data_IF_089372717237
#
_entry.id   IF_089372717237
#
_cell.length_a   1.000
_cell.length_b   1.000
_cell.length_c   1.000
_cell.angle_alpha   90.00
_cell.angle_beta   90.00
_cell.angle_gamma   90.00
#
_symmetry.space_group_name_H-M   'P 1'
#
loop_
_entity.id
_entity.type
_entity.pdbx_description
1 polymer ?
#
# COMPACT_ATOMS: atom_id res chain seq x y z
N UNK A 1 -62.50 -10.76 -11.53
CA UNK A 1 -61.36 -11.64 -12.26
C UNK A 1 -60.29 -10.06 -12.75
N UNK A 2 -60.36 -9.26 -12.59
CA UNK A 2 -59.16 -7.60 -12.35
C UNK A 2 -58.46 -7.96 -11.17
N UNK A 3 -58.77 -8.04 -9.65
CA UNK A 3 -58.13 -7.87 -8.81
C UNK A 3 -57.07 -8.53 -8.63
N UNK A 4 -56.68 -9.86 -9.09
CA UNK A 4 -55.76 -10.98 -9.46
C UNK A 4 -54.51 -10.03 -9.90
N UNK A 5 -55.03 -9.33 -11.09
CA UNK A 5 -53.94 -9.10 -12.10
C UNK A 5 -53.18 -7.93 -11.58
N UNK A 6 -54.11 -6.85 -10.91
CA UNK A 6 -53.80 -5.82 -10.26
C UNK A 6 -52.65 -6.17 -9.09
N UNK A 7 -53.06 -7.03 -7.97
CA UNK A 7 -52.18 -7.61 -7.17
C UNK A 7 -51.00 -8.03 -7.09
N UNK A 8 -50.88 -8.98 -8.27
CA UNK A 8 -49.59 -9.61 -9.17
C UNK A 8 -48.85 -8.13 -9.69
N UNK A 9 -49.02 -7.49 -10.19
CA UNK A 9 -48.45 -6.17 -10.64
C UNK A 9 -47.78 -5.49 -9.68
N UNK A 10 -48.45 -5.11 -8.32
CA UNK A 10 -47.86 -4.35 -7.09
C UNK A 10 -47.16 -5.04 -6.30
N UNK A 11 -46.98 -6.55 -6.56
CA UNK A 11 -45.77 -7.32 -5.62
C UNK A 11 -44.67 -7.29 -6.92
N UNK A 12 -44.89 -7.19 -8.21
CA UNK A 12 -43.99 -6.88 -8.97
C UNK A 12 -43.07 -6.04 -9.31
N UNK A 13 -44.05 -4.74 -9.03
CA UNK A 13 -43.26 -3.47 -8.85
C UNK A 13 -42.21 -3.87 -7.40
N UNK A 14 -43.10 -4.02 -6.16
CA UNK A 14 -42.48 -3.72 -4.79
C UNK A 14 -41.22 -4.61 -5.23
N UNK A 15 -40.86 -5.70 -5.52
CA UNK A 15 -39.78 -7.02 -5.81
C UNK A 15 -38.93 -6.39 -6.58
N UNK A 16 -38.94 -5.34 -7.56
CA UNK A 16 -38.34 -4.23 -8.66
C UNK A 16 -37.61 -3.53 -7.99
N UNK A 17 -38.10 -2.57 -6.90
CA UNK A 17 -38.09 -1.69 -5.92
C UNK A 17 -37.01 -2.07 -5.32
N UNK A 18 -37.40 -3.52 -4.54
CA UNK A 18 -36.13 -4.13 -3.65
C UNK A 18 -35.23 -4.39 -3.70
N UNK A 19 -35.02 -4.87 -4.83
CA UNK A 19 -34.04 -5.40 -5.82
C UNK A 19 -32.89 -4.14 -6.48
N UNK A 20 -33.90 -3.19 -7.07
CA UNK A 20 -32.87 -2.14 -7.01
C UNK A 20 -32.08 -1.49 -5.67
N UNK A 21 -32.85 -1.48 -4.95
CA UNK A 21 -32.54 -1.11 -3.62
C UNK A 21 -31.61 -1.50 -3.08
N UNK A 22 -31.51 -2.86 -3.02
CA UNK A 22 -30.34 -3.58 -2.34
C UNK A 22 -29.10 -3.59 -3.57
N UNK A 23 -29.08 -3.58 -4.55
CA UNK A 23 -27.73 -3.43 -5.65
C UNK A 23 -27.34 -1.96 -5.20
N UNK A 24 -28.33 -1.16 -5.67
CA UNK A 24 -27.98 0.45 -4.48
C UNK A 24 -26.88 0.28 -3.40
N UNK A 25 -26.97 -0.12 -2.91
CA UNK A 25 -26.62 -0.71 -1.03
C UNK A 25 -25.39 -1.35 -1.73
N UNK A 26 -25.60 -2.78 -2.10
CA UNK A 26 -24.09 -3.46 -2.67
C UNK A 26 -22.88 -2.78 -3.51
N UNK A 27 -23.49 -1.87 -4.49
CA UNK A 27 -22.31 -1.17 -5.04
C UNK A 27 -22.04 0.42 -4.08
N UNK A 28 -22.74 1.11 -3.14
CA UNK A 28 -22.20 1.54 -2.31
C UNK A 28 -20.79 1.26 -1.03
N UNK A 29 -21.57 -0.19 -0.83
CA UNK A 29 -20.35 -1.00 -0.07
C UNK A 29 -19.41 -0.98 -1.02
N UNK A 30 -18.89 -1.69 -1.79
CA UNK A 30 -17.98 -1.87 -2.87
C UNK A 30 -17.14 -0.82 -3.35
N UNK A 31 -17.80 0.28 -3.77
CA UNK A 31 -17.37 1.54 -3.61
C UNK A 31 -16.51 1.85 -2.19
N UNK A 32 -17.21 1.65 -1.03
CA UNK A 32 -16.48 2.43 0.12
C UNK A 32 -15.14 0.71 0.78
N UNK A 33 -15.23 0.04 0.02
CA UNK A 33 -14.11 -0.69 -0.01
C UNK A 33 -12.86 -0.42 -0.70
N UNK A 34 -13.36 -0.22 -2.20
CA UNK A 34 -12.65 0.44 -3.30
C UNK A 34 -11.78 1.40 -2.95
N UNK A 35 -12.60 2.30 -2.31
CA UNK A 35 -11.95 3.22 -2.01
C UNK A 35 -10.91 3.22 -0.68
N UNK A 36 -10.96 2.41 0.90
CA UNK A 36 -10.21 2.30 1.97
C UNK A 36 -9.21 1.41 1.12
N UNK A 37 -9.19 0.31 0.04
CA UNK A 37 -8.27 -0.16 -0.27
C UNK A 37 -6.93 0.58 -1.35
N UNK A 38 -7.89 2.12 -1.98
CA UNK A 38 -6.97 2.76 -2.67
C UNK A 38 -6.57 3.30 -1.69
N UNK A 39 -6.57 4.06 -0.60
CA UNK A 39 -6.13 4.76 0.55
C UNK A 39 -5.12 4.09 1.03
N UNK A 40 -5.57 2.63 1.65
CA UNK A 40 -4.00 2.04 1.84
C UNK A 40 -2.91 1.53 0.93
N UNK A 41 -3.39 1.88 -0.56
CA UNK A 41 -2.13 1.39 -1.43
C UNK A 41 -1.60 2.87 -1.51
N UNK A 42 -2.58 4.03 -1.44
CA UNK A 42 -1.59 5.64 -1.54
C UNK A 42 -0.78 5.40 -0.42
N UNK A 43 -1.49 5.12 1.02
CA UNK A 43 -0.81 5.34 2.23
C UNK A 43 0.51 4.46 2.01
N UNK A 44 0.82 3.20 1.48
CA UNK A 44 1.78 2.57 1.46
C UNK A 44 2.89 3.01 0.45
N UNK A 45 2.42 3.62 -0.85
CA UNK A 45 2.91 4.32 -1.64
C UNK A 45 4.28 5.22 -1.00
N UNK A 46 3.10 6.36 -0.27
CA UNK A 46 3.78 7.23 0.25
C UNK A 46 4.86 7.00 1.07
N UNK A 47 4.77 6.11 2.42
CA UNK A 47 5.53 5.84 3.22
C UNK A 47 6.72 5.40 2.45
N UNK A 48 6.55 4.49 1.50
CA UNK A 48 7.78 3.66 0.35
C UNK A 48 8.86 4.95 0.01
N UNK A 49 7.51 6.03 -0.32
CA UNK A 49 8.64 7.51 -0.55
C UNK A 49 9.24 7.89 0.18
N UNK A 50 8.53 8.12 1.32
CA UNK A 50 9.29 8.66 2.29
C UNK A 50 10.50 7.95 2.83
N UNK A 51 10.66 6.56 3.16
CA UNK A 51 11.90 5.60 3.39
C UNK A 51 12.73 6.01 2.18
N UNK A 52 12.24 5.88 0.99
CA UNK A 52 13.22 5.99 0.05
C UNK A 52 14.22 7.45 0.23
N UNK A 53 13.79 8.44 0.30
CA UNK A 53 14.02 9.69 0.51
C UNK A 53 14.61 9.67 1.96
N UNK A 54 14.66 8.69 3.14
CA UNK A 54 15.25 8.87 4.40
C UNK A 54 16.45 7.93 3.68
N UNK A 55 16.46 6.68 3.43
CA UNK A 55 17.87 6.01 2.82
C UNK A 55 18.88 6.69 2.31
N UNK A 56 17.98 7.54 1.00
CA UNK A 56 19.03 8.29 -0.14
C UNK A 56 19.71 9.43 0.93
N UNK A 57 19.20 10.14 2.10
CA UNK A 57 19.76 10.73 2.86
C UNK A 57 21.09 10.37 3.74
N UNK A 58 20.36 9.40 4.39
CA UNK A 58 21.51 8.70 5.20
C UNK A 58 22.07 8.16 4.86
N UNK A 59 21.89 8.01 3.25
CA UNK A 59 23.36 7.52 2.30
C UNK A 59 24.81 8.44 2.12
N UNK A 60 23.70 9.85 1.80
CA UNK A 60 24.53 10.88 1.40
C UNK A 60 25.31 11.58 2.59
N UNK A 61 24.46 11.53 3.86
CA UNK A 61 25.51 12.18 5.04
C UNK A 61 26.51 11.22 5.92
N UNK A 62 26.20 9.48 5.11
CA UNK A 62 27.41 8.17 5.42
C UNK A 62 28.17 8.88 4.53
N UNK A 63 28.49 8.87 3.29
CA UNK A 63 29.04 9.31 2.55
C UNK A 63 30.27 10.50 2.80
N UNK A 64 29.68 11.39 3.23
CA UNK A 64 30.53 12.40 3.82
C UNK A 64 30.94 12.39 5.32
N UNK A 65 30.28 12.12 5.77
CA UNK A 65 31.08 11.49 7.39
C UNK A 65 32.22 10.26 6.57
N UNK A 66 32.06 8.77 5.98
CA UNK A 66 33.15 8.27 5.56
C UNK A 66 34.35 8.88 4.77
N UNK A 67 33.91 9.77 3.96
CA UNK A 67 34.51 11.18 3.49
C UNK A 67 35.50 11.99 3.75
N UNK A 68 35.12 12.34 4.95
CA UNK A 68 36.06 13.19 5.99
C UNK A 68 37.17 12.36 7.03
N UNK A 69 36.49 10.99 7.26
CA UNK A 69 37.27 10.28 7.69
C UNK A 69 38.40 9.73 7.30
N UNK A 70 38.70 9.72 5.57
CA UNK A 70 39.35 9.27 4.75
C UNK A 70 40.08 10.08 4.19
N UNK A 71 39.70 11.37 4.43
CA UNK A 71 40.16 12.92 3.74
C UNK A 71 39.68 12.56 1.81
N UNK A 72 39.09 12.14 1.69
CA UNK A 72 38.41 11.73 0.22
C UNK A 72 36.98 11.67 0.07
N UNK A 73 36.18 12.27 -0.83
CA UNK A 73 34.74 12.31 -0.39
C UNK A 73 34.45 11.07 -1.47
N UNK A 74 35.26 10.92 -2.96
CA UNK A 74 35.15 9.82 -3.78
C UNK A 74 35.17 8.44 -2.76
N UNK A 75 36.40 8.31 -2.33
CA UNK A 75 36.51 6.77 -1.24
C UNK A 75 35.28 6.83 -0.02
N UNK A 76 34.98 7.78 0.47
CA UNK A 76 33.84 7.87 1.19
C UNK A 76 33.05 6.97 0.62
N UNK A 77 31.97 7.92 -0.44
CA UNK A 77 31.06 7.60 -1.17
C UNK A 77 31.23 6.15 -1.90
N UNK A 78 32.45 5.58 -1.72
CA UNK A 78 32.19 3.97 -2.30
C UNK A 78 31.85 3.07 -0.87
N UNK A 79 32.93 3.59 -0.18
CA UNK A 79 32.62 2.67 1.54
C UNK A 79 31.56 2.71 1.69
N UNK A 80 30.73 4.18 1.65
CA UNK A 80 28.84 3.94 2.09
C UNK A 80 28.15 3.13 1.46
N UNK A 81 28.51 3.03 -0.11
CA UNK A 81 27.65 2.26 -0.93
C UNK A 81 28.53 0.56 -0.79
N UNK A 82 29.52 0.03 -0.44
CA UNK A 82 29.81 -1.04 0.38
C UNK A 82 29.04 -1.18 1.70
N UNK A 83 28.88 -0.33 2.69
CA UNK A 83 27.64 -0.65 3.71
C UNK A 83 26.54 -1.20 3.34
N UNK A 84 25.64 0.15 2.24
CA UNK A 84 24.88 -0.35 2.06
C UNK A 84 24.28 -1.26 1.28
N UNK A 85 25.35 -1.81 0.65
CA UNK A 85 25.39 -3.22 0.33
C UNK A 85 25.29 -4.44 0.93
N UNK A 86 25.93 -4.58 2.11
CA UNK A 86 26.00 -5.18 3.21
C UNK A 86 24.57 -5.54 3.92
N UNK A 87 24.40 -4.17 4.07
CA UNK A 87 23.22 -3.83 4.39
C UNK A 87 21.78 -4.73 3.72
N UNK A 88 21.58 -4.50 2.60
CA UNK A 88 21.15 -5.00 1.49
C UNK A 88 21.12 -6.92 1.50
N UNK A 89 22.45 -6.92 1.55
CA UNK A 89 22.38 -8.58 1.21
C UNK A 89 22.44 -9.47 2.82
N UNK A 90 22.17 -8.05 4.01
CA UNK A 90 21.63 -8.65 5.21
C UNK A 90 20.53 -9.23 5.21
N UNK A 91 19.76 -7.93 5.39
CA UNK A 91 18.07 -7.93 4.79
C UNK A 91 17.65 -9.11 3.96
N UNK A 92 18.60 -9.55 2.51
CA UNK A 92 18.26 -10.71 1.87
C UNK A 92 18.59 -11.68 2.34
N UNK A 93 19.63 -12.05 3.16
CA UNK A 93 19.85 -13.15 4.05
C UNK A 93 18.68 -14.20 5.09
N UNK A 94 18.59 -12.21 5.98
CA UNK A 94 17.02 -12.47 6.64
C UNK A 94 15.99 -12.42 6.64
N UNK A 95 15.44 -12.55 5.30
CA UNK A 95 14.05 -12.20 4.54
C UNK A 95 12.88 -13.36 4.74
N UNK A 96 13.20 -14.72 5.20
CA UNK A 96 12.41 -15.69 6.12
C UNK A 96 12.30 -15.73 6.97
N UNK A 97 12.84 -15.06 7.89
CA UNK A 97 12.66 -14.72 9.43
C UNK A 97 11.85 -13.45 9.96
N UNK A 98 12.30 -12.29 8.82
CA UNK A 98 11.47 -11.03 9.04
C UNK A 98 10.21 -11.28 8.12
N UNK A 99 9.81 -11.94 7.26
CA UNK A 99 8.85 -12.20 6.51
C UNK A 99 7.49 -12.76 7.11
N UNK A 100 8.02 -14.28 7.89
CA UNK A 100 7.16 -15.39 7.79
C UNK A 100 7.29 -15.36 9.71
N UNK A 101 7.86 -14.88 10.43
CA UNK A 101 7.71 -14.71 11.78
C UNK A 101 7.79 -13.26 12.08
N UNK A 102 6.71 -11.88 12.20
CA UNK A 102 7.05 -11.02 13.15
C UNK A 102 6.41 -11.21 14.41
N UNK A 103 7.98 -11.51 15.27
CA UNK A 103 7.58 -11.83 16.73
C UNK A 103 6.79 -10.66 16.97
#
# INVERSE_FOLDING_TARGET
>A
MSIFRTARRIVGEDARELYASHQERMTLILIKYLARIASFLLIGVLWMVIAAVVVILLGISLGFLLGSLVGSNALGFFLSAVVWCAIGVGLYRFRHRLVVNPV
#
